data_IF_533455806379
#
_entry.id   IF_533455806379
#
_cell.length_a   1.000
_cell.length_b   1.000
_cell.length_c   1.000
_cell.angle_alpha   90.00
_cell.angle_beta   90.00
_cell.angle_gamma   90.00
#
_symmetry.space_group_name_H-M   'P 1'
#
loop_
_entity.id
_entity.type
_entity.pdbx_description
1 polymer ?
#
# COMPACT_ATOMS: atom_id res chain seq x y z
N UNK A 1 -9.58 43.86 -60.39
CA UNK A 1 -8.95 43.77 -60.50
C UNK A 1 -7.67 44.30 -59.13
N UNK A 2 -7.59 45.30 -58.38
CA UNK A 2 -7.04 46.01 -57.49
C UNK A 2 -7.47 45.08 -55.99
N UNK A 3 -8.96 45.36 -55.75
CA UNK A 3 -9.26 44.68 -54.61
C UNK A 3 -9.04 43.08 -53.86
N UNK A 4 -8.98 42.42 -55.10
CA UNK A 4 -8.36 40.75 -54.63
C UNK A 4 -7.01 40.66 -54.33
N UNK A 5 -6.52 41.72 -55.01
CA UNK A 5 -4.98 41.69 -54.93
C UNK A 5 -4.50 41.78 -53.23
N UNK A 6 -5.36 42.61 -52.71
CA UNK A 6 -5.20 43.93 -51.63
C UNK A 6 -5.38 42.63 -50.71
N UNK A 7 -6.50 42.26 -50.70
CA UNK A 7 -6.98 41.53 -49.54
C UNK A 7 -6.37 39.96 -49.79
N UNK A 8 -5.48 39.32 -50.43
CA UNK A 8 -4.90 38.27 -50.60
C UNK A 8 -3.43 38.69 -49.86
N UNK A 9 -2.67 39.77 -50.32
CA UNK A 9 -1.83 40.24 -49.43
C UNK A 9 -1.80 40.48 -48.03
N UNK A 10 -3.06 40.78 -47.14
CA UNK A 10 -3.19 41.28 -46.05
C UNK A 10 -3.36 39.79 -45.08
N UNK A 11 -4.01 38.88 -45.63
CA UNK A 11 -3.92 37.35 -45.52
C UNK A 11 -2.93 36.97 -45.60
N UNK A 12 -1.89 36.79 -46.36
CA UNK A 12 -0.62 36.43 -46.14
C UNK A 12 0.26 36.99 -45.20
N UNK A 13 0.10 38.17 -44.92
CA UNK A 13 1.06 38.79 -43.71
C UNK A 13 -0.06 38.60 -42.23
N UNK A 14 -0.81 38.48 -42.18
CA UNK A 14 -1.48 37.67 -40.98
C UNK A 14 -1.12 36.47 -40.60
N UNK A 15 -1.00 35.71 -41.99
CA UNK A 15 -0.83 34.52 -41.65
C UNK A 15 0.98 34.13 -41.02
N UNK A 16 1.58 35.06 -41.62
CA UNK A 16 3.34 35.39 -41.30
C UNK A 16 3.38 35.25 -39.89
N UNK A 17 2.65 36.16 -39.56
CA UNK A 17 2.27 37.47 -38.11
C UNK A 17 2.13 36.11 -36.86
N UNK A 18 0.99 35.27 -37.25
CA UNK A 18 0.77 34.13 -36.72
C UNK A 18 1.79 32.96 -36.19
N UNK A 19 2.21 32.77 -37.32
CA UNK A 19 3.27 32.12 -37.31
C UNK A 19 4.36 31.98 -36.48
N UNK A 20 4.89 33.54 -36.89
CA UNK A 20 5.72 33.74 -35.84
C UNK A 20 5.62 34.16 -34.13
N UNK A 21 4.77 34.68 -33.67
CA UNK A 21 4.17 34.49 -32.69
C UNK A 21 3.94 33.21 -31.77
N UNK A 22 3.51 32.06 -32.76
CA UNK A 22 3.22 30.81 -32.28
C UNK A 22 4.86 29.89 -31.96
N UNK A 23 5.80 30.17 -32.89
CA UNK A 23 7.07 29.91 -32.61
C UNK A 23 8.10 30.63 -31.53
N UNK A 24 7.49 31.72 -30.95
CA UNK A 24 8.38 32.47 -29.30
C UNK A 24 8.07 31.57 -28.25
N UNK A 25 7.01 30.66 -28.48
CA UNK A 25 6.28 30.31 -26.96
C UNK A 25 7.46 28.86 -26.19
N UNK A 26 8.31 28.48 -26.67
CA UNK A 26 8.70 27.62 -26.05
C UNK A 26 10.58 27.13 -26.32
N UNK A 27 11.27 28.40 -25.47
CA UNK A 27 12.41 27.85 -25.20
C UNK A 27 12.26 28.13 -23.49
N UNK A 28 11.84 27.58 -23.20
CA UNK A 28 12.27 27.15 -22.01
C UNK A 28 13.44 26.43 -21.76
N UNK A 29 14.23 27.31 -21.57
CA UNK A 29 15.71 26.79 -21.25
C UNK A 29 15.61 26.85 -19.77
N UNK A 30 15.56 25.14 -19.44
CA UNK A 30 15.24 24.86 -18.32
C UNK A 30 16.90 24.98 -17.80
N UNK A 31 17.32 26.16 -17.49
CA UNK A 31 18.72 26.45 -16.84
C UNK A 31 19.04 25.90 -15.68
N UNK A 32 19.20 24.35 -15.76
CA UNK A 32 19.73 23.70 -14.78
C UNK A 32 21.02 24.61 -14.36
N UNK A 33 21.23 25.83 -13.82
CA UNK A 33 22.10 25.93 -13.16
C UNK A 33 21.72 25.80 -11.64
N UNK A 34 23.09 25.26 -11.32
CA UNK A 34 22.86 24.60 -9.55
C UNK A 34 22.62 25.63 -8.81
N UNK A 35 21.47 25.97 -8.80
CA UNK A 35 20.57 26.95 -7.56
C UNK A 35 21.51 25.84 -6.18
N UNK A 36 22.24 26.33 -5.64
CA UNK A 36 22.59 26.01 -4.74
C UNK A 36 21.31 26.51 -3.58
N UNK A 37 20.45 25.97 -3.44
CA UNK A 37 19.01 25.98 -2.31
C UNK A 37 19.28 25.91 -0.93
N UNK A 38 20.68 25.64 -0.95
CA UNK A 38 21.57 25.59 0.42
C UNK A 38 21.53 27.20 0.43
N UNK A 39 20.36 27.97 0.96
CA UNK A 39 19.81 29.29 0.61
C UNK A 39 20.38 29.19 2.34
N UNK A 40 21.57 29.38 2.99
CA UNK A 40 22.83 30.06 4.07
C UNK A 40 21.97 30.87 4.78
N UNK A 41 20.95 30.49 5.25
CA UNK A 41 20.17 31.19 6.86
C UNK A 41 19.03 30.63 6.99
N UNK A 42 19.25 28.91 7.42
CA UNK A 42 18.57 28.65 8.15
C UNK A 42 18.16 29.98 9.87
N UNK A 43 17.41 30.17 9.54
CA UNK A 43 17.12 31.02 11.36
C UNK A 43 16.65 30.20 12.10
N UNK A 44 17.36 29.62 13.20
CA UNK A 44 17.29 28.83 14.17
C UNK A 44 15.78 28.38 14.77
N UNK A 45 15.34 27.69 13.57
CA UNK A 45 13.85 28.06 14.55
C UNK A 45 13.78 27.01 15.85
N UNK A 46 12.74 27.00 16.47
CA UNK A 46 12.59 26.72 17.91
C UNK A 46 11.95 25.48 17.59
N UNK A 47 12.41 24.04 18.47
CA UNK A 47 12.22 22.94 18.29
C UNK A 47 10.64 22.78 18.88
N UNK A 48 10.56 23.84 19.69
CA UNK A 48 8.43 24.12 19.56
C UNK A 48 7.96 24.08 18.66
N UNK A 49 8.54 24.17 17.60
CA UNK A 49 7.43 24.87 16.46
C UNK A 49 6.34 23.87 15.84
N UNK A 50 4.87 24.05 15.93
CA UNK A 50 4.07 23.05 15.34
C UNK A 50 4.64 22.27 13.64
N UNK A 51 5.32 23.58 13.26
CA UNK A 51 5.63 22.85 10.99
C UNK A 51 7.01 21.72 11.81
N UNK A 52 7.52 21.80 12.72
CA UNK A 52 9.20 20.91 12.95
C UNK A 52 8.09 19.81 13.60
N UNK A 53 7.35 19.90 14.43
CA UNK A 53 6.38 18.73 15.08
C UNK A 53 6.34 17.97 14.15
N UNK A 54 5.03 18.28 13.19
CA UNK A 54 4.14 17.80 12.11
C UNK A 54 5.25 17.15 11.51
N UNK A 55 6.56 18.06 10.52
CA UNK A 55 7.51 17.10 10.02
C UNK A 55 7.44 15.62 10.80
N UNK A 56 8.46 16.06 11.84
CA UNK A 56 9.43 15.06 13.21
C UNK A 56 8.42 13.95 12.41
N UNK A 57 6.85 14.04 13.54
CA UNK A 57 5.89 13.14 12.81
C UNK A 57 5.58 12.53 12.16
N UNK A 58 5.31 12.66 10.92
CA UNK A 58 5.35 12.47 9.48
C UNK A 58 6.48 11.78 9.06
N UNK A 59 7.90 11.97 9.76
CA UNK A 59 8.86 11.19 9.19
C UNK A 59 8.78 10.17 9.83
N UNK A 60 8.57 9.57 11.50
CA UNK A 60 8.80 8.79 12.21
C UNK A 60 7.50 7.81 11.47
N UNK A 61 6.37 8.48 11.02
CA UNK A 61 5.37 6.95 10.35
C UNK A 61 5.83 6.61 9.19
N UNK A 62 6.39 7.55 8.49
CA UNK A 62 7.01 7.17 6.92
C UNK A 62 8.07 5.87 7.77
N UNK A 63 9.15 6.27 8.33
CA UNK A 63 9.41 4.93 8.68
C UNK A 63 8.99 4.04 9.38
N UNK A 64 8.41 4.11 10.13
CA UNK A 64 7.55 2.94 10.42
C UNK A 64 6.73 2.10 9.13
N UNK A 65 6.33 3.11 8.42
CA UNK A 65 5.94 2.50 7.45
C UNK A 65 6.94 1.30 6.54
N UNK A 66 7.90 1.92 6.12
CA UNK A 66 8.51 1.46 5.63
C UNK A 66 9.18 -0.12 6.32
N UNK A 67 8.69 -0.48 7.43
CA UNK A 67 9.32 -1.28 7.95
C UNK A 67 8.98 -2.83 8.15
N UNK A 68 9.34 -3.34 7.35
CA UNK A 68 9.25 -4.91 6.13
C UNK A 68 8.84 -5.79 7.28
N UNK A 69 10.13 -5.82 8.44
CA UNK A 69 10.35 -6.22 9.67
C UNK A 69 9.16 -6.41 10.65
N UNK A 70 8.46 -4.84 10.47
CA UNK A 70 7.87 -4.62 11.65
C UNK A 70 8.46 -3.57 12.78
N UNK A 71 9.41 -4.35 13.06
CA UNK A 71 10.38 -3.93 14.01
C UNK A 71 10.48 -2.44 14.65
N UNK A 72 10.35 -1.27 13.12
CA UNK A 72 10.50 0.14 13.55
C UNK A 72 8.74 0.53 14.06
N UNK A 73 8.16 -0.31 14.16
CA UNK A 73 6.81 0.33 14.69
C UNK A 73 7.19 0.40 16.12
N UNK A 74 8.09 0.41 16.23
CA UNK A 74 8.78 0.26 17.76
C UNK A 74 9.18 1.47 18.43
N UNK A 75 9.77 2.78 17.02
CA UNK A 75 10.45 3.29 17.39
C UNK A 75 9.43 4.55 17.53
N UNK A 76 10.06 5.73 19.01
CA UNK A 76 9.26 6.88 19.11
C UNK A 76 9.75 8.10 19.05
N UNK A 77 9.77 9.21 19.14
CA UNK A 77 9.55 10.29 18.77
C UNK A 77 10.21 10.76 19.97
N UNK A 78 11.68 10.96 20.79
CA UNK A 78 12.29 11.39 22.38
C UNK A 78 12.40 12.98 22.14
N UNK A 79 12.78 13.19 20.82
CA UNK A 79 13.32 15.00 21.03
C UNK A 79 13.56 15.27 19.83
N UNK A 80 13.77 16.30 19.61
CA UNK A 80 14.08 17.08 18.33
C UNK A 80 15.18 17.79 19.09
N UNK A 81 16.20 18.07 18.33
CA UNK A 81 17.69 18.54 18.60
C UNK A 81 17.23 19.92 18.13
N UNK A 82 17.66 19.90 16.85
CA UNK A 82 17.65 20.86 15.50
C UNK A 82 16.52 20.95 14.63
N UNK A 83 15.77 21.69 14.62
CA UNK A 83 14.60 22.20 13.53
C UNK A 83 14.64 21.58 12.41
N UNK A 84 15.28 21.60 11.90
CA UNK A 84 15.98 21.24 10.02
C UNK A 84 16.47 19.92 9.81
N UNK A 85 17.13 19.12 10.30
CA UNK A 85 18.07 18.10 10.50
C UNK A 85 18.17 16.90 11.51
N UNK A 86 18.05 17.67 13.41
CA UNK A 86 18.42 16.21 13.93
C UNK A 86 17.03 16.13 15.06
N UNK A 87 16.60 14.58 14.54
CA UNK A 87 16.10 14.05 15.64
C UNK A 87 16.24 12.71 16.57
N UNK A 88 15.89 12.54 17.71
CA UNK A 88 16.17 11.83 18.25
C UNK A 88 14.98 10.83 18.70
N UNK A 89 15.43 9.67 17.82
CA UNK A 89 14.32 8.35 18.58
C UNK A 89 13.94 7.23 19.60
N UNK A 90 13.78 6.61 19.99
CA UNK A 90 14.03 5.92 20.69
C UNK A 90 13.27 4.89 20.41
N UNK A 91 14.15 3.67 20.67
CA UNK A 91 13.70 1.80 20.44
C UNK A 91 14.46 1.47 21.69
N UNK A 92 13.62 0.15 22.28
CA UNK A 92 14.41 -0.69 23.13
C UNK A 92 15.55 -1.77 22.05
N UNK A 93 15.16 -1.45 21.06
CA UNK A 93 16.09 -2.65 20.13
C UNK A 93 16.88 -1.89 19.25
N UNK A 94 17.10 -1.10 19.50
CA UNK A 94 18.64 -0.40 18.80
C UNK A 94 19.90 -1.28 19.11
N UNK A 95 20.52 -1.48 17.93
CA UNK A 95 21.52 -2.13 18.16
C UNK A 95 22.88 -1.52 18.63
N UNK A 96 22.96 -0.32 19.37
CA UNK A 96 23.81 0.34 20.38
C UNK A 96 23.75 0.46 21.63
N UNK A 97 22.18 -0.46 21.94
CA UNK A 97 21.60 -0.66 23.31
C UNK A 97 20.82 0.39 24.26
N UNK A 98 21.25 1.31 23.53
CA UNK A 98 20.58 3.09 24.15
C UNK A 98 19.27 3.03 23.61
N UNK A 99 18.61 3.42 24.42
CA UNK A 99 16.85 3.92 24.36
C UNK A 99 16.73 4.66 23.36
N UNK A 100 17.62 5.51 23.38
CA UNK A 100 17.64 6.96 22.41
C UNK A 100 19.20 7.00 21.99
N UNK A 101 18.75 7.33 20.70
CA UNK A 101 19.94 7.66 19.40
C UNK A 101 19.34 8.76 18.81
N UNK A 102 20.49 9.55 17.71
CA UNK A 102 20.54 10.71 17.55
C UNK A 102 20.42 10.53 15.86
N UNK A 103 19.67 10.83 14.90
CA UNK A 103 19.81 10.51 13.62
C UNK A 103 19.78 12.19 12.91
N UNK A 104 19.93 11.86 11.84
CA UNK A 104 20.45 12.74 10.99
C UNK A 104 18.83 13.06 9.71
N UNK A 105 18.16 13.36 9.70
CA UNK A 105 17.08 13.14 9.01
C UNK A 105 16.10 14.98 8.41
N UNK A 106 16.31 14.91 7.13
CA UNK A 106 15.27 15.99 6.72
C UNK A 106 13.82 15.67 5.68
N UNK A 107 12.92 16.31 5.99
CA UNK A 107 11.91 16.41 5.52
C UNK A 107 11.56 17.36 4.45
N UNK A 108 11.32 17.17 3.19
CA UNK A 108 11.82 18.09 1.93
C UNK A 108 9.92 17.67 1.72
N UNK A 109 9.70 18.57 1.42
CA UNK A 109 8.24 19.24 1.49
C UNK A 109 7.82 19.68 -0.16
N UNK A 110 7.66 19.63 -1.49
CA UNK A 110 7.39 19.71 -2.54
C UNK A 110 6.65 21.13 -2.79
N UNK A 111 7.37 21.90 -3.47
CA UNK A 111 6.48 23.09 -3.72
C UNK A 111 4.96 22.81 -4.54
N UNK A 112 4.17 22.95 -4.40
CA UNK A 112 2.60 23.07 -4.72
C UNK A 112 3.00 23.48 -6.64
N UNK A 113 2.66 22.40 -7.38
CA UNK A 113 2.57 23.04 -8.94
C UNK A 113 1.33 23.72 -8.84
N UNK A 114 2.17 24.82 -10.09
CA UNK A 114 0.68 26.03 -9.89
C UNK A 114 -0.78 25.66 -10.52
N UNK A 115 -0.48 24.43 -11.11
CA UNK A 115 -2.02 24.14 -11.42
C UNK A 115 -2.62 23.48 -10.43
N UNK A 116 -2.19 22.78 -9.37
CA UNK A 116 -2.85 22.53 -8.54
C UNK A 116 -3.52 23.56 -7.64
N UNK A 117 -2.87 25.08 -7.25
CA UNK A 117 -3.40 25.27 -6.64
C UNK A 117 -4.34 26.27 -7.24
N UNK A 118 -5.04 25.83 -8.77
CA UNK A 118 -5.95 26.61 -9.12
C UNK A 118 -7.67 25.26 -8.55
N UNK A 119 -7.22 24.14 -8.48
CA UNK A 119 -7.88 23.43 -7.84
C UNK A 119 -8.42 23.13 -6.43
N UNK A 120 -7.71 24.24 -5.77
CA UNK A 120 -8.07 24.18 -4.57
C UNK A 120 -7.59 23.28 -3.23
N UNK A 121 -7.01 21.66 -3.54
CA UNK A 121 -6.56 20.56 -3.23
C UNK A 121 -4.68 20.75 -3.31
N UNK A 122 -4.55 21.43 -1.74
CA UNK A 122 -3.06 21.87 -1.55
C UNK A 122 -2.92 20.40 -0.88
N UNK A 123 -2.45 19.07 -1.51
CA UNK A 123 -1.38 17.78 -1.26
C UNK A 123 -0.14 18.52 -1.45
N UNK A 124 0.62 19.11 -0.52
CA UNK A 124 2.16 18.98 -0.36
C UNK A 124 2.80 17.59 -0.63
N UNK A 125 3.09 17.14 -1.53
CA UNK A 125 4.38 16.02 -1.96
C UNK A 125 5.17 15.77 -0.25
N UNK A 126 5.44 14.78 0.75
CA UNK A 126 6.59 15.34 1.19
C UNK A 126 7.64 13.80 1.12
N UNK A 127 8.47 14.34 0.81
CA UNK A 127 9.44 13.24 1.09
C UNK A 127 10.73 13.02 2.16
N UNK A 128 11.01 12.08 2.60
CA UNK A 128 11.84 12.23 3.83
C UNK A 128 13.74 11.75 2.62
N UNK A 129 14.31 12.36 3.53
CA UNK A 129 15.72 11.76 3.13
C UNK A 129 16.89 11.19 4.75
N UNK A 130 17.23 10.02 4.74
CA UNK A 130 17.96 10.05 6.00
C UNK A 130 19.36 9.46 5.50
N UNK A 131 20.26 10.06 5.96
CA UNK A 131 21.72 9.61 5.87
C UNK A 131 22.04 8.50 6.10
N UNK A 132 21.62 7.87 7.49
CA UNK A 132 22.08 6.57 7.76
C UNK A 132 21.11 5.96 8.82
N UNK A 133 20.07 5.11 8.16
CA UNK A 133 19.43 4.38 9.11
C UNK A 133 19.57 3.71 10.21
N UNK A 134 18.75 3.46 11.23
CA UNK A 134 18.42 3.12 12.56
C UNK A 134 19.14 1.71 12.74
N UNK A 135 20.33 1.34 12.93
CA UNK A 135 20.63 -0.07 13.13
C UNK A 135 19.85 -1.10 14.07
N UNK A 136 18.84 -1.78 13.77
CA UNK A 136 18.61 -2.88 14.97
C UNK A 136 19.40 -4.10 15.29
N UNK A 137 19.28 -4.65 16.64
CA UNK A 137 19.68 -5.96 17.50
C UNK A 137 18.87 -7.13 16.10
N UNK A 138 19.87 -7.44 15.83
CA UNK A 138 19.66 -9.21 15.14
C UNK A 138 18.31 -9.95 16.24
N UNK A 139 19.09 -9.88 17.50
CA UNK A 139 18.33 -11.16 17.77
C UNK A 139 17.11 -10.67 18.35
N UNK A 140 16.61 -8.94 18.51
CA UNK A 140 15.70 -8.32 18.64
C UNK A 140 14.34 -8.12 17.98
N UNK A 141 15.34 -8.09 16.44
CA UNK A 141 14.07 -8.48 15.24
C UNK A 141 13.57 -10.28 15.06
N UNK A 142 14.16 -11.19 15.24
CA UNK A 142 13.94 -12.64 15.47
C UNK A 142 13.33 -12.62 16.25
N UNK A 143 13.07 -12.11 17.42
CA UNK A 143 12.24 -12.26 18.79
C UNK A 143 11.06 -11.41 18.57
N UNK A 144 11.20 -10.68 18.05
CA UNK A 144 9.74 -9.86 17.47
C UNK A 144 9.18 -10.45 16.46
N UNK A 145 9.40 -10.85 15.30
CA UNK A 145 8.98 -12.26 14.30
C UNK A 145 8.23 -13.13 15.20
N UNK A 146 9.00 -13.95 15.87
CA UNK A 146 8.55 -15.13 16.55
C UNK A 146 7.21 -14.83 17.73
N UNK A 147 7.33 -13.54 17.89
CA UNK A 147 6.09 -12.75 19.16
C UNK A 147 5.38 -12.61 18.10
N UNK A 148 5.10 -12.10 16.50
CA UNK A 148 4.37 -11.19 15.64
C UNK A 148 3.42 -13.19 15.27
N UNK A 149 4.26 -13.54 14.81
CA UNK A 149 3.79 -15.31 14.38
C UNK A 149 3.47 -16.06 15.46
N UNK A 150 3.18 -16.01 16.80
CA UNK A 150 2.99 -16.74 17.87
C UNK A 150 1.46 -15.64 17.86
N UNK A 151 1.02 -14.61 18.31
CA UNK A 151 0.34 -13.54 18.32
C UNK A 151 -0.66 -13.79 17.19
N UNK A 152 -0.16 -14.06 16.07
CA UNK A 152 -1.22 -14.11 14.16
C UNK A 152 -1.75 -15.80 14.91
N UNK A 153 -0.76 -17.06 15.18
CA UNK A 153 -0.93 -18.21 15.80
C UNK A 153 -2.66 -18.18 17.02
N UNK A 154 -2.45 -17.55 18.11
CA UNK A 154 -3.32 -17.47 18.89
C UNK A 154 -4.63 -16.49 18.48
N UNK A 155 -4.48 -15.63 17.77
CA UNK A 155 -5.71 -15.01 16.91
C UNK A 155 -6.69 -16.10 15.56
N UNK A 156 -5.51 -16.75 15.39
CA UNK A 156 -6.21 -17.80 14.62
C UNK A 156 -7.01 -18.80 15.49
N UNK A 157 -6.43 -19.33 16.39
CA UNK A 157 -6.86 -20.23 17.39
C UNK A 157 -8.15 -19.17 18.21
N UNK A 158 -8.20 -18.55 18.64
CA UNK A 158 -9.31 -18.08 19.18
C UNK A 158 -10.44 -17.66 18.28
N UNK A 159 -10.04 -17.30 16.96
CA UNK A 159 -11.28 -17.32 15.74
C UNK A 159 -11.76 -19.27 15.11
N UNK A 160 -11.46 -19.92 15.65
CA UNK A 160 -11.88 -21.48 15.71
C UNK A 160 -12.50 -21.43 16.58
N UNK A 161 -12.01 -21.15 18.01
CA UNK A 161 -12.83 -21.49 19.46
C UNK A 161 -13.94 -21.11 19.21
N UNK A 162 -14.09 -19.72 18.65
CA UNK A 162 -15.11 -18.75 18.57
C UNK A 162 -16.04 -19.71 17.47
N UNK A 163 -15.75 -19.93 16.37
CA UNK A 163 -16.77 -20.60 15.64
C UNK A 163 -17.25 -22.25 15.89
N UNK A 164 -16.41 -22.71 16.73
CA UNK A 164 -16.69 -23.98 17.07
C UNK A 164 -17.54 -23.67 18.35
N UNK A 165 -18.03 -22.73 19.20
CA UNK A 165 -19.05 -22.68 20.19
C UNK A 165 -20.04 -22.36 19.38
N UNK A 166 -20.22 -20.93 18.10
CA UNK A 166 -21.08 -20.71 17.60
C UNK A 166 -21.58 -22.01 16.59
N UNK A 167 -21.32 -23.32 16.02
CA UNK A 167 -21.50 -23.97 15.47
C UNK A 167 -22.24 -25.12 16.28
N UNK A 168 -22.38 -25.15 17.58
CA UNK A 168 -22.80 -26.31 18.78
C UNK A 168 -23.84 -25.25 19.47
N UNK A 169 -23.95 -23.75 19.29
CA UNK A 169 -25.21 -23.33 19.63
C UNK A 169 -26.21 -22.94 18.57
N UNK A 170 -26.02 -23.53 17.39
CA UNK A 170 -27.30 -23.45 16.51
C UNK A 170 -28.30 -25.01 16.49
N UNK A 171 -27.35 -25.78 16.60
CA UNK A 171 -28.34 -27.25 17.35
C UNK A 171 -29.38 -27.76 18.25
N UNK A 172 -29.13 -26.62 19.56
CA UNK A 172 -29.99 -26.73 19.95
C UNK A 172 -31.47 -25.83 20.44
N UNK A 173 -31.01 -24.89 19.31
CA UNK A 173 -32.24 -23.99 19.15
C UNK A 173 -33.59 -23.70 18.12
N UNK A 174 -33.58 -24.96 18.18
CA UNK A 174 -35.08 -25.25 16.88
C UNK A 174 -36.12 -25.60 18.14
N UNK A 175 -36.72 -24.44 18.70
CA UNK A 175 -37.87 -24.25 19.47
C UNK A 175 -38.40 -22.57 19.07
N UNK A 176 -38.69 -22.52 18.13
CA UNK A 176 -39.65 -21.59 17.64
C UNK A 176 -40.00 -20.45 18.24
N UNK A 177 -39.80 -19.53 18.41
CA UNK A 177 -40.67 -17.92 18.27
C UNK A 177 -41.13 -17.24 16.72
N UNK A 178 -41.61 -17.10 15.89
CA UNK A 178 -41.56 -16.31 15.09
C UNK A 178 -41.07 -14.65 15.42
N UNK A 179 -40.07 -13.79 14.77
CA UNK A 179 -40.39 -12.29 15.17
C UNK A 179 -40.54 -11.68 14.02
N UNK A 180 -41.58 -11.30 13.95
CA UNK A 180 -42.47 -10.82 12.91
C UNK A 180 -41.93 -9.22 13.13
N UNK A 181 -41.65 -8.38 12.33
CA UNK A 181 -41.49 -7.14 11.88
C UNK A 181 -41.16 -6.12 12.96
N UNK A 182 -39.73 -5.64 12.26
CA UNK A 182 -39.30 -4.38 12.56
C UNK A 182 -39.20 -4.05 11.00
N UNK A 183 -40.02 -2.72 10.44
CA UNK A 183 -39.69 -1.96 8.95
C UNK A 183 -38.14 -0.85 9.34
N UNK A 184 -37.39 -1.78 8.25
CA UNK A 184 -37.09 -0.54 7.34
C UNK A 184 -36.20 1.16 7.43
N UNK A 185 -34.90 0.80 7.01
CA UNK A 185 -34.74 1.65 5.20
C UNK A 185 -33.12 1.42 4.80
N UNK A 186 -33.40 1.51 3.80
CA UNK A 186 -32.28 2.03 2.74
C UNK A 186 -31.14 1.12 2.43
N UNK A 187 -30.84 0.20 1.77
CA UNK A 187 -30.22 0.02 0.14
C UNK A 187 -30.10 -1.23 -0.26
N UNK A 188 -31.49 -1.09 -1.30
CA UNK A 188 -31.84 -1.75 -2.37
C UNK A 188 -30.64 -1.03 -3.70
N UNK A 189 -29.77 -2.13 -3.88
CA UNK A 189 -29.77 -2.10 -5.38
C UNK A 189 -28.36 -3.61 -6.02
N UNK A 190 -28.39 -4.59 -5.48
CA UNK A 190 -27.83 -4.80 -6.45
C UNK A 190 -28.07 -6.60 -6.50
N UNK A 191 -29.38 -7.16 -6.22
CA UNK A 191 -29.53 -8.84 -6.16
C UNK A 191 -30.66 -9.00 -6.82
N UNK A 192 -30.59 -9.36 -8.19
CA UNK A 192 -31.66 -9.45 -9.13
C UNK A 192 -30.75 -10.65 -10.08
N UNK A 193 -31.07 -11.52 -9.85
CA UNK A 193 -30.93 -12.50 -10.76
C UNK A 193 -30.21 -13.91 -10.31
N UNK A 194 -30.85 -14.73 -9.58
CA UNK A 194 -30.60 -16.30 -9.59
C UNK A 194 -31.06 -16.82 -8.16
N UNK A 195 -32.60 -16.77 -8.47
CA UNK A 195 -33.42 -17.86 -7.67
C UNK A 195 -34.00 -18.36 -9.01
N UNK A 196 -34.04 -19.16 -9.68
CA UNK A 196 -34.40 -20.59 -10.22
C UNK A 196 -34.34 -21.74 -10.21
N UNK A 197 -34.91 -22.95 -9.45
CA UNK A 197 -34.30 -24.00 -9.46
C UNK A 197 -33.45 -24.12 -9.01
N UNK A 198 -34.00 -24.37 -7.46
CA UNK A 198 -32.88 -25.63 -6.65
C UNK A 198 -33.82 -26.90 -6.82
N UNK A 199 -33.91 -27.40 -8.12
CA UNK A 199 -34.32 -29.37 -8.39
C UNK A 199 -33.37 -29.69 -7.55
N UNK A 200 -33.84 -30.48 -6.51
CA UNK A 200 -33.28 -31.42 -5.52
C UNK A 200 -32.43 -32.64 -6.69
N UNK A 201 -31.23 -31.59 -6.97
CA UNK A 201 -30.01 -32.80 -7.97
C UNK A 201 -28.93 -33.57 -6.90
N UNK A 202 -29.62 -34.62 -6.65
CA UNK A 202 -28.26 -35.57 -5.77
C UNK A 202 -27.60 -35.88 -6.58
N UNK A 203 -26.77 -35.13 -7.79
CA UNK A 203 -25.90 -36.01 -8.83
C UNK A 203 -24.57 -35.31 -7.57
N UNK A 204 -23.96 -37.13 -7.56
CA UNK A 204 -22.58 -36.96 -7.29
C UNK A 204 -22.02 -36.36 -7.74
N UNK A 205 -21.28 -35.15 -7.34
CA UNK A 205 -20.56 -34.65 -7.89
C UNK A 205 -18.78 -34.92 -7.91
N UNK A 206 -18.63 -35.11 -9.84
CA UNK A 206 -17.45 -36.53 -9.24
C UNK A 206 -15.92 -35.76 -9.23
N UNK A 207 -14.94 -35.71 -8.83
CA UNK A 207 -14.26 -35.37 -7.94
C UNK A 207 -13.35 -34.57 -9.37
N UNK A 208 -13.12 -34.65 -10.68
CA UNK A 208 -12.85 -33.83 -11.19
C UNK A 208 -13.66 -32.63 -11.85
N UNK A 209 -14.82 -32.83 -11.39
CA UNK A 209 -15.70 -31.63 -11.76
C UNK A 209 -15.09 -30.69 -10.69
N UNK A 210 -15.20 -31.08 -9.53
CA UNK A 210 -14.81 -30.21 -8.65
C UNK A 210 -13.05 -29.96 -8.51
N UNK A 211 -12.42 -30.32 -9.04
CA UNK A 211 -11.31 -29.82 -9.21
C UNK A 211 -11.53 -28.66 -10.24
N UNK A 212 -12.27 -28.29 -11.40
CA UNK A 212 -12.61 -27.13 -12.38
C UNK A 212 -13.24 -26.16 -11.35
N UNK A 213 -13.63 -26.49 -10.42
CA UNK A 213 -15.11 -24.99 -9.93
C UNK A 213 -13.78 -23.72 -9.46
N UNK A 214 -14.30 -22.76 -9.69
CA UNK A 214 -14.21 -21.53 -9.16
C UNK A 214 -13.78 -21.68 -7.56
N UNK A 215 -12.80 -21.26 -6.44
CA UNK A 215 -12.37 -21.43 -5.07
C UNK A 215 -13.93 -21.28 -4.44
N UNK A 216 -14.45 -20.34 -4.76
CA UNK A 216 -15.42 -19.17 -4.18
C UNK A 216 -17.24 -20.14 -3.66
N UNK A 217 -16.99 -20.90 -5.36
CA UNK A 217 -17.76 -22.11 -5.64
C UNK A 217 -17.69 -23.31 -4.31
N UNK A 218 -16.58 -23.74 -4.39
CA UNK A 218 -16.10 -24.45 -3.52
C UNK A 218 -16.41 -24.08 -1.86
N UNK A 219 -15.95 -22.99 -1.89
CA UNK A 219 -16.46 -22.36 0.14
C UNK A 219 -17.71 -22.52 -0.11
N UNK A 220 -18.63 -22.22 -1.01
CA UNK A 220 -20.00 -22.02 -1.33
C UNK A 220 -20.58 -23.33 -0.57
N UNK A 221 -20.18 -24.35 -1.34
CA UNK A 221 -20.64 -25.84 -0.79
C UNK A 221 -20.08 -26.52 0.52
N UNK A 222 -18.70 -25.82 1.16
CA UNK A 222 -18.67 -26.20 2.13
C UNK A 222 -19.95 -25.52 3.20
N UNK A 223 -20.25 -24.53 3.37
CA UNK A 223 -21.20 -23.49 3.91
C UNK A 223 -22.60 -24.19 3.66
N UNK A 224 -22.52 -24.93 2.87
CA UNK A 224 -24.13 -25.79 2.59
C UNK A 224 -24.34 -26.71 3.59
N UNK A 225 -24.96 -26.96 4.88
CA UNK A 225 -24.76 -27.82 5.61
C UNK A 225 -25.53 -29.57 5.16
N UNK A 226 -25.90 -29.78 3.75
CA UNK A 226 -26.33 -30.80 3.38
C UNK A 226 -25.17 -31.06 2.72
N UNK A 227 -23.70 -30.80 2.59
CA UNK A 227 -22.61 -31.26 2.40
C UNK A 227 -22.32 -32.76 2.80
N UNK A 228 -21.92 -33.77 2.34
CA UNK A 228 -22.00 -34.65 3.03
C UNK A 228 -20.06 -35.18 3.55
N UNK A 229 -19.97 -35.61 4.48
CA UNK A 229 -18.48 -35.01 4.85
C UNK A 229 -17.29 -36.02 4.08
N UNK A 230 -17.35 -37.08 3.13
CA UNK A 230 -16.62 -37.01 2.34
C UNK A 230 -16.20 -36.26 1.09
N UNK A 231 -17.55 -35.71 0.63
CA UNK A 231 -17.63 -34.09 -0.42
C UNK A 231 -16.26 -33.16 0.44
N UNK A 232 -17.30 -32.90 1.53
CA UNK A 232 -16.09 -31.38 2.58
C UNK A 232 -14.51 -32.04 2.16
N UNK A 233 -14.25 -33.40 2.78
CA UNK A 233 -13.00 -33.60 2.53
C UNK A 233 -12.19 -33.38 1.49
N UNK A 234 -12.90 -34.18 0.70
CA UNK A 234 -12.82 -33.80 -1.10
C UNK A 234 -12.28 -32.60 -1.58
N UNK A 235 -13.78 -31.69 -0.96
CA UNK A 235 -13.12 -29.95 -1.26
C UNK A 235 -12.12 -29.23 -0.54
N UNK A 236 -11.95 -29.68 0.97
CA UNK A 236 -10.63 -29.15 1.51
C UNK A 236 -9.40 -29.56 0.70
N UNK A 237 -9.49 -31.05 0.52
CA UNK A 237 -8.32 -31.64 -0.52
C UNK A 237 -7.96 -30.59 -1.55
N UNK A 238 -9.05 -30.39 -1.98
CA UNK A 238 -8.31 -29.61 -3.35
C UNK A 238 -8.37 -28.07 -3.13
N UNK A 239 -8.85 -27.33 -2.14
CA UNK A 239 -8.70 -26.21 -1.78
C UNK A 239 -6.77 -26.12 -1.03
N UNK A 240 -6.49 -26.90 -0.62
CA UNK A 240 -5.58 -27.11 0.35
C UNK A 240 -4.25 -27.57 -0.90
N UNK A 241 -4.69 -28.10 -2.22
CA UNK A 241 -3.50 -28.60 -3.28
C UNK A 241 -3.53 -26.92 -3.86
N UNK A 242 -4.80 -26.36 -4.19
CA UNK A 242 -4.66 -25.22 -5.19
C UNK A 242 -3.69 -24.15 -4.09
N UNK A 243 -3.77 -24.32 -3.06
CA UNK A 243 -2.84 -23.26 -1.98
C UNK A 243 -1.27 -23.61 -2.18
N UNK A 244 -1.38 -24.90 -1.96
CA UNK A 244 0.20 -25.08 -2.12
C UNK A 244 0.56 -24.48 -3.62
N UNK A 245 -0.44 -24.63 -4.96
CA UNK A 245 0.53 -24.68 -6.06
C UNK A 245 0.70 -23.11 -6.47
N UNK A 246 -0.07 -22.13 -5.42
CA UNK A 246 0.13 -21.01 -5.25
C UNK A 246 1.46 -19.86 -4.73
N UNK A 247 1.67 -21.26 -3.47
CA UNK A 247 2.72 -20.64 -2.41
C UNK A 247 3.96 -21.10 -3.54
N UNK A 248 4.07 -22.13 -4.61
CA UNK A 248 5.41 -22.74 -4.88
C UNK A 248 5.39 -21.81 -6.43
N UNK A 249 4.42 -21.11 -7.01
CA UNK A 249 4.20 -20.05 -7.69
C UNK A 249 5.02 -18.81 -7.20
N UNK A 250 4.77 -18.17 -6.36
CA UNK A 250 5.21 -16.97 -5.59
C UNK A 250 6.57 -17.30 -5.44
N UNK A 251 7.36 -18.14 -4.63
CA UNK A 251 8.26 -18.62 -4.24
C UNK A 251 9.22 -18.77 -5.94
N UNK A 252 8.56 -19.49 -6.79
CA UNK A 252 9.08 -19.14 -8.25
C UNK A 252 9.23 -18.09 -9.16
N UNK A 253 8.60 -16.77 -8.65
CA UNK A 253 8.63 -15.25 -9.15
C UNK A 253 9.82 -15.03 -8.24
N UNK A 254 9.73 -15.24 -6.74
CA UNK A 254 10.67 -14.54 -6.27
C UNK A 254 12.30 -15.00 -6.40
N UNK A 255 12.37 -16.21 -7.01
CA UNK A 255 13.55 -16.58 -7.50
C UNK A 255 13.83 -16.06 -8.50
N UNK A 256 12.90 -15.95 -9.54
CA UNK A 256 13.47 -15.36 -10.70
C UNK A 256 13.61 -13.69 -10.72
N UNK A 257 12.92 -13.18 -9.58
CA UNK A 257 13.57 -11.62 -8.88
C UNK A 257 14.86 -11.41 -8.96
N UNK A 258 15.27 -12.42 -8.23
CA UNK A 258 16.31 -12.69 -7.14
C UNK A 258 17.58 -12.53 -8.48
N UNK A 259 17.13 -13.50 -9.87
CA UNK A 259 18.22 -13.68 -10.56
C UNK A 259 18.26 -12.44 -11.91
N UNK A 260 16.87 -11.53 -11.95
CA UNK A 260 17.11 -10.48 -12.78
C UNK A 260 17.87 -9.10 -11.74
N UNK A 261 18.32 -8.94 -10.65
CA UNK A 261 18.50 -7.78 -10.07
C UNK A 261 20.42 -7.86 -9.16
N UNK A 262 20.90 -8.69 -10.56
CA UNK A 262 22.33 -8.76 -10.66
C UNK A 262 22.65 -7.98 -11.38
N UNK A 263 22.56 -6.91 -12.45
CA UNK A 263 23.71 -6.32 -13.23
C UNK A 263 24.74 -5.98 -11.99
N UNK A 264 25.50 -6.86 -12.90
CA UNK A 264 26.82 -6.37 -12.64
C UNK A 264 27.60 -5.63 -13.12
N UNK A 265 27.10 -4.44 -12.18
CA UNK A 265 28.00 -2.97 -12.27
C UNK A 265 30.14 -3.21 -12.54
N UNK A 266 29.97 -4.08 -13.43
CA UNK A 266 31.86 -3.94 -13.49
C UNK A 266 31.63 -2.48 -13.95
N UNK A 267 32.05 -1.67 -12.89
CA UNK A 267 32.82 -0.43 -12.46
C UNK A 267 34.45 -0.82 -13.58
N UNK A 268 34.14 -0.31 -14.66
CA UNK A 268 35.30 -0.38 -15.00
C UNK A 268 36.47 1.29 -14.51
N UNK A 269 37.32 0.81 -13.36
CA UNK A 269 37.62 1.43 -13.11
C UNK A 269 39.14 1.77 -13.88
N UNK A 270 38.82 2.78 -14.96
CA UNK A 270 39.73 3.23 -16.12
C UNK A 270 40.87 3.79 -15.04
N UNK A 271 42.18 3.50 -15.34
CA UNK A 271 43.45 3.69 -14.63
C UNK A 271 43.58 5.46 -14.74
N UNK A 272 44.65 5.85 -13.98
CA UNK A 272 45.44 6.90 -13.78
C UNK A 272 46.00 7.34 -15.29
#
# INVERSE_FOLDING_TARGET
>A
MGIVCYLLQRHVVLCIAAIALCNSRLDVTASIAPRSYFSTVHTPQSPSDPVISDAANFALDQLRALSDSGIYTTLSLAKIHAAATEVALASPYFRSKREVEDFEMMVLESKPRVEERAKGGFNATRSIAIDEFPEMDEDAIERFWVQMVEERRQRRHELFEKWEREEVGEDEGENAQPIEAVESDQLESMEKSTQAAVEKVTKTLTIDELQVMPAKQLRQLLATPESTAPLRAAISAILDERLTLLEEREEALHAQDNLQQSPQLTLHRDEL
#
